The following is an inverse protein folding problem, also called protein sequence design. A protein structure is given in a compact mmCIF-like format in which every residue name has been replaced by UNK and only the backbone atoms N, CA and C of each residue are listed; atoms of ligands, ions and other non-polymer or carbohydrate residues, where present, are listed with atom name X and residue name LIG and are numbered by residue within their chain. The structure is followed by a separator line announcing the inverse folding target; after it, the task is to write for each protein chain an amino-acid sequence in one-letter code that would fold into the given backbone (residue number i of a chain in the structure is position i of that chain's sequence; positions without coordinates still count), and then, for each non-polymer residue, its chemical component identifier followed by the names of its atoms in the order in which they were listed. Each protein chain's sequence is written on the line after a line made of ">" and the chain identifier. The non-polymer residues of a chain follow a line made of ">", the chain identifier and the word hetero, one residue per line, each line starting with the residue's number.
data_IF_838178826561
#
_entry.id   IF_838178826561
#
_cell.length_a   1.000
_cell.length_b   1.000
_cell.length_c   1.000
_cell.angle_alpha   90.00
_cell.angle_beta   90.00
_cell.angle_gamma   90.00
#
_symmetry.space_group_name_H-M   'P 1'
#
loop_
_entity.id
_entity.type
_entity.pdbx_description
1 polymer ?
#
# COMPACT_ATOMS: atom_id res chain seq x y z
N UNK A 1 -9.61 -11.94 -11.50
CA UNK A 1 -8.39 -11.86 -10.53
C UNK A 1 -8.80 -12.95 -9.62
N UNK A 2 -7.78 -14.25 -9.77
CA UNK A 2 -8.07 -15.14 -8.32
C UNK A 2 -7.74 -15.02 -7.28
N UNK A 3 -8.67 -15.30 -5.86
CA UNK A 3 -8.09 -14.74 -4.60
C UNK A 3 -6.41 -15.14 -4.79
N UNK A 4 -6.16 -16.03 -5.47
CA UNK A 4 -4.47 -16.84 -4.98
C UNK A 4 -3.64 -15.51 -5.52
N UNK A 5 -4.21 -14.73 -6.95
CA UNK A 5 -3.21 -14.01 -7.61
C UNK A 5 -3.04 -12.58 -6.90
N UNK A 6 -4.34 -12.26 -6.56
CA UNK A 6 -4.95 -11.14 -5.74
C UNK A 6 -3.60 -11.17 -4.35
N UNK A 7 -3.57 -12.32 -3.68
CA UNK A 7 -2.58 -12.69 -2.83
C UNK A 7 -1.40 -12.53 -3.42
N UNK A 8 -0.63 -13.03 -4.11
CA UNK A 8 0.61 -13.20 -4.99
C UNK A 8 1.03 -11.55 -4.79
N UNK A 9 0.15 -10.77 -5.56
CA UNK A 9 0.36 -9.79 -5.80
C UNK A 9 0.29 -8.35 -4.84
N UNK A 10 -0.26 -8.56 -3.85
CA UNK A 10 -0.14 -7.86 -2.69
C UNK A 10 0.98 -8.30 -1.89
N UNK A 11 1.24 -9.41 -1.48
CA UNK A 11 2.83 -9.85 -1.20
C UNK A 11 4.24 -8.98 -1.74
N UNK A 12 3.96 -9.47 -2.99
CA UNK A 12 4.81 -8.83 -3.99
C UNK A 12 5.71 -7.24 -4.07
N UNK A 13 4.28 -6.60 -4.02
CA UNK A 13 4.19 -5.29 -3.63
C UNK A 13 4.77 -4.29 -2.48
N UNK A 14 4.01 -5.41 -1.66
CA UNK A 14 4.45 -5.21 0.04
C UNK A 14 5.68 -5.39 0.27
N UNK A 15 6.50 -6.00 -0.07
CA UNK A 15 7.98 -6.56 -0.68
C UNK A 15 8.79 -5.26 -0.98
N UNK A 16 8.47 -5.24 -1.88
CA UNK A 16 8.87 -3.93 -3.10
C UNK A 16 8.62 -2.27 -2.33
N UNK A 17 7.39 -2.23 -1.33
CA UNK A 17 7.33 -1.22 -0.42
C UNK A 17 8.56 -1.60 0.64
N UNK A 18 8.30 -2.74 1.43
CA UNK A 18 9.71 -2.60 2.66
C UNK A 18 10.91 -2.33 2.25
N UNK A 19 11.27 -2.69 1.06
CA UNK A 19 13.03 -1.93 0.74
C UNK A 19 12.56 -0.89 0.45
N UNK A 20 11.81 -0.08 -0.05
CA UNK A 20 11.53 1.19 -0.34
C UNK A 20 11.42 2.15 0.97
N UNK A 21 10.48 1.55 2.71
CA UNK A 21 10.39 1.36 3.62
C UNK A 21 11.72 2.10 4.28
N UNK A 22 12.65 0.93 4.24
CA UNK A 22 13.77 0.79 4.95
C UNK A 22 15.19 1.70 4.10
N UNK A 23 14.79 1.97 3.12
CA UNK A 23 15.49 3.09 2.61
C UNK A 23 15.53 4.71 2.75
N UNK A 24 14.21 4.86 3.18
CA UNK A 24 13.44 5.95 2.96
C UNK A 24 12.65 6.41 4.53
N UNK A 25 13.88 6.05 5.61
CA UNK A 25 13.29 6.69 7.23
C UNK A 25 12.64 7.53 7.64
N UNK A 26 12.49 8.59 6.50
CA UNK A 26 11.49 9.50 6.98
C UNK A 26 10.19 9.72 6.55
N UNK A 27 9.31 8.28 5.96
CA UNK A 27 8.62 7.89 5.67
C UNK A 27 7.98 7.26 6.57
N UNK A 28 8.76 6.07 6.87
CA UNK A 28 8.51 5.04 8.10
C UNK A 28 8.47 6.25 9.01
N UNK A 29 8.78 7.01 9.90
CA UNK A 29 8.70 7.74 10.93
C UNK A 29 7.33 8.61 10.58
N UNK A 30 7.18 9.00 9.56
CA UNK A 30 6.14 10.23 9.57
C UNK A 30 4.89 8.86 9.87
N UNK A 31 4.99 7.87 9.23
CA UNK A 31 3.64 7.04 9.29
C UNK A 31 3.70 6.05 10.31
N UNK A 32 4.33 6.19 11.50
CA UNK A 32 4.85 5.15 12.29
C UNK A 32 3.48 4.90 12.99
N UNK A 33 2.90 3.55 12.95
CA UNK A 33 1.62 2.73 13.91
C UNK A 33 0.27 2.99 12.93
N UNK A 34 0.60 3.01 11.69
CA UNK A 34 -0.23 3.15 10.50
C UNK A 34 0.12 2.00 10.08
N UNK A 35 -0.86 0.96 9.48
CA UNK A 35 -1.69 0.33 8.73
C UNK A 35 -1.58 0.50 7.09
N UNK A 36 -0.30 -0.27 5.94
CA UNK A 36 -0.09 0.72 4.99
C UNK A 36 -0.59 -0.83 4.15
N UNK A 37 -1.39 -0.07 3.40
CA UNK A 37 -1.99 -0.89 2.25
C UNK A 37 -1.79 -0.32 0.66
N UNK A 38 -1.28 -1.31 -0.15
CA UNK A 38 -0.20 -1.42 -1.40
C UNK A 38 -1.48 -1.12 -2.59
N UNK A 39 -1.29 0.04 -3.33
CA UNK A 39 -1.92 0.09 -4.44
C UNK A 39 -1.17 0.10 -5.87
N UNK A 40 -1.44 -0.17 -6.50
CA UNK A 40 -0.33 -0.91 -8.09
C UNK A 40 -1.09 0.33 -9.24
N UNK A 41 -0.08 0.86 -9.85
CA UNK A 41 -0.18 1.68 -10.72
C UNK A 41 -1.15 0.89 -12.10
N UNK A 42 -0.70 -0.46 -12.37
CA UNK A 42 -1.01 -0.82 -13.26
C UNK A 42 -2.12 -1.81 -13.36
N UNK A 43 -2.84 -2.26 -11.77
CA UNK A 43 -4.08 -3.15 -11.78
C UNK A 43 -4.92 -2.51 -10.81
N UNK A 44 -6.19 -2.47 -11.46
CA UNK A 44 -6.91 -1.50 -10.91
C UNK A 44 -8.26 -2.70 -10.20
N UNK A 45 -7.72 -3.94 -10.67
CA UNK A 45 -8.70 -5.10 -9.68
C UNK A 45 -7.82 -5.26 -8.58
N UNK A 46 -6.54 -5.05 -8.61
CA UNK A 46 -6.05 -5.32 -7.02
C UNK A 46 -6.36 -3.85 -6.38
N UNK A 47 -6.68 -3.14 -6.58
CA UNK A 47 -6.36 -1.43 -5.84
C UNK A 47 -8.06 -1.69 -5.50
N UNK A 48 -9.18 -2.10 -6.33
CA UNK A 48 -10.23 -2.44 -5.91
C UNK A 48 -10.56 -2.62 -5.02
N UNK A 49 -10.04 -4.24 -4.73
CA UNK A 49 -10.31 -5.21 -3.51
C UNK A 49 -8.96 -4.44 -2.30
N UNK A 50 -8.01 -3.68 -2.55
CA UNK A 50 -7.60 -3.04 -1.27
C UNK A 50 -7.92 -2.14 -1.05
N UNK A 51 -8.92 -1.07 -2.04
CA UNK A 51 -10.24 -0.02 -1.32
C UNK A 51 -11.23 -0.77 0.02
N UNK A 52 -11.48 -1.84 -0.55
CA UNK A 52 -12.54 -3.25 0.72
C UNK A 52 -11.85 -2.98 1.89
N UNK A 53 -10.47 -3.27 1.80
CA UNK A 53 -9.46 -3.89 2.89
C UNK A 53 -9.06 -2.33 3.49
N UNK A 54 -9.45 -1.16 2.88
CA UNK A 54 -8.77 0.00 3.39
C UNK A 54 -9.95 0.52 4.54
N UNK A 55 -11.03 0.17 3.88
CA UNK A 55 -12.64 0.33 4.51
C UNK A 55 -13.03 -0.14 6.21
N UNK A 56 -12.60 -1.97 5.87
CA UNK A 56 -12.40 -2.62 6.68
C UNK A 56 -11.84 -2.46 8.05
N UNK A 57 -10.29 -1.63 7.38
CA UNK A 57 -9.45 -1.79 8.45
C UNK A 57 -9.79 -0.15 9.45
N UNK A 58 -10.42 0.69 8.41
CA UNK A 58 -10.82 2.10 9.35
C UNK A 58 -12.16 1.43 10.00
N UNK A 59 -12.79 0.89 9.98
CA UNK A 59 -14.22 -0.16 10.99
C UNK A 59 -13.24 -0.62 11.98
N UNK A 60 -12.03 -1.09 11.94
CA UNK A 60 -11.41 -1.72 12.83
C UNK A 60 -10.83 -0.75 13.83
N UNK A 61 -10.53 0.31 13.41
CA UNK A 61 -10.52 1.91 14.62
C UNK A 61 -8.83 2.09 13.97
N UNK A 62 -8.28 1.19 12.93
CA UNK A 62 -6.69 1.15 12.48
C UNK A 62 -6.84 2.35 12.04
N UNK A 63 -5.54 3.33 11.92
CA UNK A 63 -4.92 4.01 11.24
C UNK A 63 -4.59 4.01 9.45
N UNK A 64 -4.64 4.29 8.79
CA UNK A 64 -4.25 3.70 7.15
C UNK A 64 -3.76 4.56 6.29
N UNK A 65 -2.43 4.16 5.59
CA UNK A 65 -1.92 4.70 4.44
C UNK A 65 -1.97 3.73 3.68
N UNK A 66 -2.61 4.44 2.47
CA UNK A 66 -2.71 4.48 1.00
C UNK A 66 -1.02 4.29 0.67
N UNK A 67 -0.35 3.47 -0.07
CA UNK A 67 0.77 3.40 -0.25
C UNK A 67 0.85 3.06 -2.76
N UNK A 68 0.72 3.60 -3.02
CA UNK A 68 0.73 3.61 -4.57
C UNK A 68 2.06 3.65 -5.08
N UNK A 69 2.04 2.45 -5.82
CA UNK A 69 3.12 2.34 -6.81
C UNK A 69 3.09 4.29 -7.98
N UNK A 70 4.38 4.77 -8.40
CA UNK A 70 4.05 5.85 -9.42
C UNK A 70 5.05 5.09 -10.39
N UNK A 71 4.78 6.03 -11.49
CA UNK A 71 5.79 5.96 -12.99
C UNK A 71 7.56 6.62 -12.44
N UNK A 72 7.43 6.94 -11.18
CA UNK A 72 8.89 8.19 -10.82
C UNK A 72 9.72 7.37 -10.48
N UNK A 73 10.94 7.14 -11.43
CA UNK A 73 11.98 6.28 -11.16
C UNK A 73 13.04 6.93 -9.81
N UNK A 74 12.87 7.99 -9.26
CA UNK A 74 13.36 8.39 -7.98
C UNK A 74 12.45 8.81 -6.72
N UNK A 75 10.98 8.56 -6.96
CA UNK A 75 10.00 8.03 -5.89
C UNK A 75 8.93 7.31 -6.49
N UNK A 76 9.05 5.65 -6.43
CA UNK A 76 8.01 5.33 -6.95
C UNK A 76 7.36 4.63 -5.73
N UNK A 77 6.73 5.49 -4.95
CA UNK A 77 6.09 5.30 -3.97
C UNK A 77 5.33 6.79 -3.47
N UNK A 78 3.90 6.55 -3.50
CA UNK A 78 3.43 8.06 -3.18
C UNK A 78 2.15 7.49 -2.19
N UNK A 79 1.63 8.29 -0.88
CA UNK A 79 1.74 7.97 0.15
C UNK A 79 0.53 9.31 0.47
N UNK A 80 -0.73 8.33 0.61
CA UNK A 80 -1.78 9.30 1.58
C UNK A 80 -2.27 8.80 2.80
N UNK A 81 -3.05 9.50 3.76
CA UNK A 81 -3.90 9.10 4.67
C UNK A 81 -5.06 8.60 4.27
N UNK A 82 -5.40 7.42 4.29
CA UNK A 82 -7.13 7.17 4.08
C UNK A 82 -7.81 7.90 5.34
N UNK A 83 -8.32 8.45 4.80
CA UNK A 83 -9.14 9.59 5.83
C UNK A 83 -10.82 8.56 6.27
#
# INVERSE_FOLDING_TARGET
>A
MSKNTITTTNVALSGKLMDFLVSTPEVSKKYYGYSYVVFSKDNSQLNEVNNDLVDDLKEEGKKVVKAEETNKKNNPWEFSIAL
#
